data_IF_018874180023
#
_entry.id   IF_018874180023
#
_cell.length_a   1.000
_cell.length_b   1.000
_cell.length_c   1.000
_cell.angle_alpha   90.00
_cell.angle_beta   90.00
_cell.angle_gamma   90.00
#
_symmetry.space_group_name_H-M   'P 1'
#
loop_
_entity.id
_entity.type
_entity.pdbx_description
1 polymer ?
#
# COMPACT_ATOMS: atom_id res chain seq x y z
N UNK A 1 -2.90 -33.12 13.03
CA UNK A 1 -3.49 -31.71 13.93
C UNK A 1 -4.24 -31.30 12.55
N UNK A 2 -5.86 -31.23 13.23
CA UNK A 2 -6.73 -30.99 12.35
C UNK A 2 -6.62 -29.44 12.06
N UNK A 3 -6.11 -29.08 11.12
CA UNK A 3 -6.56 -27.57 10.39
C UNK A 3 -7.77 -26.94 10.23
N UNK A 4 -8.20 -26.94 11.71
CA UNK A 4 -9.36 -25.96 12.13
C UNK A 4 -8.99 -24.46 11.16
N UNK A 5 -10.38 -24.26 10.81
CA UNK A 5 -10.92 -23.19 9.40
C UNK A 5 -9.55 -21.81 9.78
N UNK A 6 -8.13 -21.90 9.43
CA UNK A 6 -7.86 -21.16 9.75
C UNK A 6 -8.18 -19.55 8.84
N UNK A 7 -8.61 -18.62 9.41
CA UNK A 7 -8.67 -18.06 8.50
C UNK A 7 -7.96 -16.96 7.68
N UNK A 8 -8.09 -16.81 6.54
CA UNK A 8 -7.44 -16.40 5.48
C UNK A 8 -7.51 -14.94 5.71
N UNK A 9 -6.51 -14.04 5.94
CA UNK A 9 -6.21 -12.54 6.46
C UNK A 9 -6.01 -11.52 4.81
N UNK A 10 -6.29 -10.55 4.74
CA UNK A 10 -5.95 -9.72 3.00
C UNK A 10 -5.59 -8.23 3.73
N UNK A 11 -4.37 -7.89 3.54
CA UNK A 11 -4.15 -6.59 4.54
C UNK A 11 -4.11 -5.43 2.98
N UNK A 12 -5.15 -4.73 2.80
CA UNK A 12 -4.75 -3.34 2.01
C UNK A 12 -4.42 -2.49 2.34
N UNK A 13 -3.95 -1.51 1.58
CA UNK A 13 -4.07 0.31 1.95
C UNK A 13 -4.30 0.91 0.68
N UNK A 14 -4.47 2.03 0.33
CA UNK A 14 -4.48 3.12 -0.42
C UNK A 14 -3.38 2.74 -1.71
N UNK A 15 -3.02 3.28 -2.90
CA UNK A 15 -2.32 2.91 -3.87
C UNK A 15 -1.07 3.96 -3.52
N UNK A 16 -1.65 5.46 -2.65
CA UNK A 16 -0.41 6.34 -2.44
C UNK A 16 0.57 5.64 -1.47
N UNK A 17 -0.02 4.47 -0.74
CA UNK A 17 0.68 4.59 0.63
C UNK A 17 1.49 2.61 0.20
N UNK A 18 0.77 2.24 -1.15
CA UNK A 18 1.93 1.32 -1.53
C UNK A 18 2.66 1.69 -2.52
N UNK A 19 3.16 2.80 -2.93
CA UNK A 19 4.16 3.70 -3.20
C UNK A 19 5.17 3.91 -3.00
N UNK A 20 6.56 4.32 -3.39
CA UNK A 20 7.58 4.67 -3.05
C UNK A 20 7.66 6.41 -3.83
N UNK A 21 6.45 6.98 -4.49
CA UNK A 21 6.41 8.07 -5.31
C UNK A 21 7.78 8.48 -6.17
N UNK A 22 7.96 7.46 -7.28
CA UNK A 22 9.19 7.55 -8.11
C UNK A 22 10.61 7.67 -7.40
N UNK A 23 10.78 6.85 -5.76
CA UNK A 23 11.78 7.25 -4.72
C UNK A 23 11.96 8.74 -4.80
N UNK A 24 11.05 9.42 -4.61
CA UNK A 24 10.85 10.75 -4.69
C UNK A 24 9.52 11.18 -3.26
N UNK A 25 10.42 11.22 -1.70
CA UNK A 25 9.23 11.12 -0.86
C UNK A 25 9.06 12.70 -0.74
N UNK A 26 9.47 13.54 -1.07
CA UNK A 26 8.57 15.12 -1.36
C UNK A 26 7.72 15.31 -2.56
N UNK A 27 7.67 14.86 -3.56
CA UNK A 27 6.33 14.44 -4.11
C UNK A 27 5.10 13.57 -3.43
N UNK A 28 5.14 12.87 -2.48
CA UNK A 28 4.37 12.38 -1.40
C UNK A 28 3.60 13.35 -1.28
N UNK A 29 4.33 14.41 -0.81
CA UNK A 29 3.81 15.95 0.41
C UNK A 29 2.86 16.53 -0.38
N UNK A 30 3.35 16.92 -1.65
CA UNK A 30 2.32 17.52 -2.54
C UNK A 30 0.75 17.05 -2.85
N UNK A 31 0.82 15.34 -1.77
CA UNK A 31 -0.75 14.97 -2.02
C UNK A 31 -1.44 15.58 -0.69
N UNK A 32 -0.76 16.54 -0.26
CA UNK A 32 -1.45 17.52 1.18
C UNK A 32 -1.74 18.57 0.21
N UNK A 33 -1.35 19.27 -0.94
CA UNK A 33 -1.81 20.12 -1.55
C UNK A 33 -3.24 20.55 -1.90
N UNK A 34 -3.85 21.58 -1.33
CA UNK A 34 -5.35 21.96 -1.28
C UNK A 34 -5.97 21.69 -2.60
N UNK A 35 -7.10 20.98 -2.62
CA UNK A 35 -7.87 20.42 -3.88
C UNK A 35 -8.39 21.91 -4.54
N UNK A 36 -7.86 22.22 -5.85
CA UNK A 36 -8.38 23.45 -6.36
C UNK A 36 -7.21 24.25 -6.88
N UNK A 37 -6.11 24.02 -6.47
CA UNK A 37 -4.70 24.99 -7.00
C UNK A 37 -4.54 24.14 -8.38
N UNK A 38 -4.45 22.93 -9.04
CA UNK A 38 -4.22 22.80 -10.14
C UNK A 38 -5.05 21.37 -10.54
N UNK A 39 -5.89 21.26 -12.18
CA UNK A 39 -6.89 20.10 -12.45
C UNK A 39 -6.72 19.08 -11.59
N UNK A 40 -7.52 18.18 -11.14
CA UNK A 40 -7.75 16.77 -11.18
C UNK A 40 -6.70 15.83 -11.97
N UNK A 41 -6.87 15.59 -12.63
CA UNK A 41 -6.28 14.83 -13.95
C UNK A 41 -4.50 15.22 -13.53
N UNK A 42 -4.11 16.40 -13.62
CA UNK A 42 -2.75 16.37 -13.28
C UNK A 42 -1.93 16.25 -12.19
N UNK A 43 -2.96 16.53 -11.07
CA UNK A 43 -2.45 16.51 -9.84
C UNK A 43 -3.04 14.85 -9.56
N UNK A 44 -3.49 14.03 -10.22
CA UNK A 44 -3.40 12.02 -10.63
C UNK A 44 -2.31 11.81 -10.44
N UNK A 45 -1.74 12.72 -11.99
CA UNK A 45 -0.60 11.91 -13.07
C UNK A 45 0.93 12.22 -11.88
N UNK A 46 0.69 13.61 -11.08
CA UNK A 46 1.70 13.90 -10.15
C UNK A 46 1.90 13.05 -9.39
N UNK A 47 1.22 12.67 -8.49
CA UNK A 47 0.97 12.38 -6.84
C UNK A 47 0.33 10.86 -6.98
N UNK A 48 0.17 10.36 -7.48
CA UNK A 48 -0.50 9.02 -7.37
C UNK A 48 0.01 7.95 -8.91
N UNK A 49 1.39 7.83 -8.54
CA UNK A 49 2.42 6.96 -9.90
C UNK A 49 1.44 5.75 -10.15
N UNK A 50 1.82 4.72 -10.99
CA UNK A 50 1.31 3.70 -11.57
C UNK A 50 1.88 2.44 -10.16
N UNK A 51 1.04 1.76 -9.80
CA UNK A 51 1.92 1.06 -9.33
C UNK A 51 2.51 -0.08 -9.30
N UNK A 52 3.72 -0.81 -9.09
CA UNK A 52 4.22 -1.57 -9.52
C UNK A 52 3.86 -3.26 -9.27
N UNK A 53 3.18 -3.82 -9.98
CA UNK A 53 2.58 -5.45 -9.16
C UNK A 53 3.24 -6.34 -9.66
N UNK A 54 3.53 -7.64 -8.95
CA UNK A 54 3.61 -9.17 -9.55
C UNK A 54 2.67 -9.90 -9.12
N UNK A 55 2.07 -10.14 -9.92
CA UNK A 55 1.06 -11.38 -9.91
C UNK A 55 -0.28 -10.82 -8.84
N UNK A 56 -0.60 -9.23 -8.88
CA UNK A 56 -1.42 -8.64 -8.36
C UNK A 56 -1.12 -8.18 -6.98
N UNK A 57 -0.16 -8.15 -6.64
CA UNK A 57 0.58 -8.25 -5.51
C UNK A 57 1.70 -6.48 -5.56
N UNK A 58 1.33 -5.33 -4.53
CA UNK A 58 2.23 -4.29 -4.89
C UNK A 58 3.79 -5.00 -4.43
N UNK A 59 4.70 -3.96 -5.13
CA UNK A 59 6.26 -4.25 -5.10
C UNK A 59 6.57 -3.85 -3.19
N UNK A 60 5.85 -2.51 -2.96
CA UNK A 60 6.06 -2.24 -1.66
C UNK A 60 4.97 -1.96 -0.79
N UNK A 61 4.53 -1.98 0.57
CA UNK A 61 3.82 -1.49 1.62
C UNK A 61 4.22 -0.40 2.44
N UNK A 62 3.40 -0.26 3.13
CA UNK A 62 3.12 0.80 4.03
C UNK A 62 4.35 0.06 5.31
N UNK A 63 5.27 0.35 5.82
CA UNK A 63 6.45 -0.33 6.92
C UNK A 63 5.07 -0.99 8.10
N UNK A 64 4.23 0.31 8.61
CA UNK A 64 3.34 -0.37 9.36
C UNK A 64 2.58 -1.48 9.37
N UNK A 65 2.19 -1.63 8.09
CA UNK A 65 0.66 -2.74 7.56
C UNK A 65 2.35 -4.28 7.45
N UNK A 66 3.09 -4.04 6.83
CA UNK A 66 4.45 -5.04 7.03
C UNK A 66 4.73 -5.60 8.69
N UNK A 67 4.54 -5.16 9.54
CA UNK A 67 5.04 -5.10 10.86
C UNK A 67 3.61 -6.12 11.54
N UNK A 68 2.27 -5.67 10.84
CA UNK A 68 1.40 -6.28 11.60
C UNK A 68 1.20 -7.31 10.73
N UNK A 69 1.38 -7.12 9.15
CA UNK A 69 1.65 -8.94 8.69
C UNK A 69 2.83 -9.86 9.09
N UNK A 70 3.57 -9.47 9.50
CA UNK A 70 5.00 -9.85 10.54
C UNK A 70 4.44 -10.69 11.76
N UNK A 71 3.38 -10.05 12.17
CA UNK A 71 3.26 -10.26 13.63
C UNK A 71 2.03 -11.37 13.50
N UNK A 72 1.42 -11.65 12.77
CA UNK A 72 0.55 -12.40 12.01
C UNK A 72 0.73 -13.53 11.63
N UNK A 73 1.73 -13.47 10.84
CA UNK A 73 2.43 -15.21 10.49
C UNK A 73 2.92 -14.95 11.76
N UNK A 74 3.68 -14.36 12.63
CA UNK A 74 4.54 -15.23 13.68
C UNK A 74 3.58 -15.79 15.10
N UNK A 75 1.67 -15.66 15.14
CA UNK A 75 1.30 -16.19 15.80
C UNK A 75 -0.31 -17.15 14.81
N UNK A 76 0.69 -17.30 13.49
CA UNK A 76 0.57 -18.59 12.53
C UNK A 76 -1.18 -18.50 11.76
N UNK A 77 -0.87 -17.27 11.31
CA UNK A 77 -2.64 -16.88 10.97
C UNK A 77 -1.45 -16.92 9.13
N UNK A 78 -2.46 -17.43 8.02
CA UNK A 78 -2.64 -17.50 6.99
C UNK A 78 -2.93 -15.93 6.43
N UNK A 79 -1.48 -14.89 5.73
CA UNK A 79 -1.65 -13.46 5.42
C UNK A 79 -1.31 -13.28 4.25
N UNK A 80 -1.91 -12.78 3.68
CA UNK A 80 -1.16 -11.75 2.14
C UNK A 80 -1.37 -10.17 2.11
#
# INVERSE_FOLDING_TARGET
MEKGTMAHILLTADRTLMSDYHHNEFLGFGTCAPPNVIPDWLYSFLFFPPLRTVDGVPLAAPYGLRKIEAQLVGEGFDVL
#
